data_IF_333528921113
#
_entry.id   IF_333528921113
#
_cell.length_a   1.000
_cell.length_b   1.000
_cell.length_c   1.000
_cell.angle_alpha   90.00
_cell.angle_beta   90.00
_cell.angle_gamma   90.00
#
_symmetry.space_group_name_H-M   'P 1'
#
loop_
_entity.id
_entity.type
_entity.pdbx_description
1 polymer ?
#
# COMPACT_ATOMS: atom_id res chain seq x y z
N UNK A 1 -8.14 -14.19 13.47
CA UNK A 1 -7.44 -13.15 13.48
C UNK A 1 -7.83 -11.91 12.34
N UNK A 2 -8.11 -10.79 13.05
CA UNK A 2 -8.78 -10.00 12.19
C UNK A 2 -8.00 -9.44 10.88
N UNK A 3 -8.34 -8.85 9.58
CA UNK A 3 -7.74 -8.67 8.36
C UNK A 3 -7.28 -7.45 8.81
N UNK A 4 -6.13 -7.10 7.92
CA UNK A 4 -5.69 -6.13 7.92
C UNK A 4 -6.38 -5.32 6.32
N UNK A 5 -7.37 -4.26 6.00
CA UNK A 5 -8.28 -3.82 5.09
C UNK A 5 -7.76 -2.15 5.07
N UNK A 6 -7.40 -1.86 3.44
CA UNK A 6 -7.46 -1.08 3.43
C UNK A 6 -8.21 -0.58 2.22
N UNK A 7 -9.17 0.86 2.81
CA UNK A 7 -10.41 1.20 1.96
C UNK A 7 -10.21 2.45 1.46
N UNK A 8 -10.86 2.74 0.56
CA UNK A 8 -10.61 4.17 0.33
C UNK A 8 -9.45 3.99 -0.81
N UNK A 9 -8.85 3.15 -1.32
CA UNK A 9 -7.36 3.08 -1.89
C UNK A 9 -7.28 3.85 -2.75
N UNK A 10 -5.92 4.41 -3.41
CA UNK A 10 -5.33 4.86 -4.51
C UNK A 10 -4.05 4.25 -4.68
N UNK A 11 -3.62 4.26 -6.06
CA UNK A 11 -2.22 4.27 -6.36
C UNK A 11 -1.41 5.52 -6.31
N UNK A 12 -0.62 5.40 -5.86
CA UNK A 12 0.68 6.42 -5.69
C UNK A 12 2.16 5.79 -6.37
N UNK A 13 2.30 6.83 -7.39
CA UNK A 13 3.97 6.63 -7.99
C UNK A 13 4.55 7.45 -7.57
N UNK A 14 5.84 6.61 -7.29
CA UNK A 14 7.15 7.80 -6.41
C UNK A 14 8.23 7.10 -7.22
N UNK A 15 8.61 8.49 -7.83
CA UNK A 15 9.95 8.61 -8.63
C UNK A 15 11.09 8.62 -7.83
N UNK A 16 12.26 7.66 -7.94
CA UNK A 16 13.02 7.65 -6.55
C UNK A 16 14.40 7.94 -8.12
N UNK A 17 14.98 8.96 -7.49
CA UNK A 17 16.47 9.26 -8.20
C UNK A 17 16.90 8.84 -7.30
N UNK A 18 18.29 7.75 -8.28
CA UNK A 18 19.30 6.94 -7.54
C UNK A 18 20.42 7.70 -8.11
N UNK A 19 21.48 7.38 -7.32
CA UNK A 19 22.80 8.63 -7.47
C UNK A 19 23.24 7.29 -8.85
N UNK A 20 22.95 6.59 -9.05
CA UNK A 20 23.93 5.98 -10.43
C UNK A 20 22.81 5.44 -10.76
N UNK A 21 22.52 5.11 -11.92
CA UNK A 21 21.51 4.47 -12.94
C UNK A 21 20.66 5.36 -13.13
N UNK A 22 19.44 4.25 -14.00
CA UNK A 22 18.24 5.34 -14.24
C UNK A 22 17.84 5.41 -12.98
N UNK A 23 16.24 6.56 -13.26
CA UNK A 23 15.49 6.43 -11.55
C UNK A 23 14.37 5.39 -12.09
N UNK A 24 14.08 4.99 -10.59
CA UNK A 24 13.51 3.81 -10.28
C UNK A 24 11.66 4.23 -10.17
N UNK A 25 10.56 4.06 -10.51
CA UNK A 25 9.12 4.11 -10.09
C UNK A 25 8.76 3.18 -9.14
N UNK A 26 8.43 3.49 -7.62
CA UNK A 26 7.60 2.97 -6.42
C UNK A 26 6.50 3.35 -6.53
N UNK A 27 5.47 1.67 -6.63
CA UNK A 27 4.56 1.69 -6.29
C UNK A 27 3.76 1.52 -4.87
N UNK A 28 2.89 2.86 -4.50
CA UNK A 28 2.73 3.11 -2.94
C UNK A 28 0.92 2.72 -3.27
N UNK A 29 0.47 2.63 -1.91
CA UNK A 29 -1.22 2.57 -2.15
C UNK A 29 -1.49 3.20 -0.51
N UNK A 30 -2.24 4.45 -0.78
CA UNK A 30 -2.71 5.37 0.12
C UNK A 30 -4.47 5.06 0.09
N UNK A 31 -4.35 5.26 1.49
CA UNK A 31 -6.03 4.70 1.81
C UNK A 31 -6.65 4.47 3.30
N UNK A 32 -7.68 3.99 3.66
CA UNK A 32 -8.07 4.36 4.84
C UNK A 32 -7.67 2.69 5.32
N UNK A 33 -6.92 2.60 6.22
CA UNK A 33 -6.43 1.11 7.11
C UNK A 33 -7.72 0.77 7.94
N UNK A 34 -7.76 -0.30 8.35
CA UNK A 34 -8.66 -1.09 9.19
C UNK A 34 -7.90 -2.12 9.95
N UNK A 35 -7.75 -2.44 11.09
CA UNK A 35 -7.15 -3.77 11.38
C UNK A 35 -5.83 -4.14 11.69
N UNK A 36 -4.92 -3.13 11.21
CA UNK A 36 -3.52 -3.41 11.02
C UNK A 36 -2.89 -3.67 12.57
N UNK A 37 -1.91 -4.49 12.69
CA UNK A 37 -1.57 -4.86 13.68
C UNK A 37 -0.28 -4.13 14.63
N UNK A 38 -0.17 -2.85 13.79
CA UNK A 38 0.75 -2.12 14.32
C UNK A 38 0.81 -0.20 14.24
N UNK A 39 -0.47 -0.25 13.42
CA UNK A 39 -1.22 1.50 13.26
C UNK A 39 -2.67 1.03 13.61
N UNK A 40 -3.04 2.41 14.27
CA UNK A 40 -4.21 2.69 14.76
C UNK A 40 -4.85 2.61 12.94
N UNK A 41 -6.77 2.60 12.99
CA UNK A 41 -7.18 2.90 11.92
C UNK A 41 -7.43 4.15 11.69
N UNK A 42 -7.06 4.60 10.30
CA UNK A 42 -7.25 5.68 9.62
C UNK A 42 -6.62 5.72 8.12
N UNK A 43 -6.05 7.06 7.88
CA UNK A 43 -5.60 7.44 6.80
C UNK A 43 -3.63 7.18 6.82
N UNK A 44 -3.57 5.93 6.09
CA UNK A 44 -2.14 5.97 5.90
C UNK A 44 -1.95 5.78 4.15
N UNK A 45 -0.17 5.74 4.16
CA UNK A 45 0.10 5.76 2.75
C UNK A 45 0.95 4.31 2.82
N UNK A 46 0.85 3.31 2.36
CA UNK A 46 1.99 2.22 2.57
C UNK A 46 2.85 2.23 2.06
N UNK A 47 4.72 1.30 2.38
CA UNK A 47 5.24 0.78 2.17
C UNK A 47 5.32 0.10 0.78
N UNK A 48 6.16 0.20 -0.47
CA UNK A 48 6.19 0.08 -1.62
C UNK A 48 5.84 -1.60 -1.36
N UNK A 49 4.42 -1.17 -2.98
CA UNK A 49 3.95 -2.82 -3.42
C UNK A 49 5.15 -3.47 -3.28
N UNK A 50 5.07 -5.16 -3.00
CA UNK A 50 5.91 -5.96 -3.15
C UNK A 50 5.24 -7.36 -4.32
N UNK A 51 3.93 -7.16 -3.99
CA UNK A 51 3.24 -8.37 -4.86
C UNK A 51 1.64 -8.34 -4.93
N UNK A 52 0.73 -8.00 -5.81
CA UNK A 52 -0.43 -7.97 -5.81
C UNK A 52 -1.32 -8.92 -6.56
N UNK A 53 -2.12 -9.33 -6.31
CA UNK A 53 -3.28 -10.81 -6.84
C UNK A 53 -4.61 -10.50 -6.23
N UNK A 54 -5.20 -10.50 -7.21
CA UNK A 54 -6.71 -9.51 -7.04
C UNK A 54 -6.89 -9.03 -6.09
N UNK A 55 -7.44 -8.84 -4.83
CA UNK A 55 -7.51 -8.14 -4.08
C UNK A 55 -6.67 -7.69 -2.98
N UNK A 56 -5.61 -8.51 -2.77
CA UNK A 56 -4.80 -8.77 -2.23
C UNK A 56 -3.58 -8.12 -1.96
N UNK A 57 -2.80 -7.25 -1.71
CA UNK A 57 -1.58 -6.67 -2.00
C UNK A 57 -0.61 -6.69 -0.82
N UNK A 58 0.95 -7.16 -1.25
CA UNK A 58 1.91 -7.44 -0.26
C UNK A 58 2.39 -6.40 -0.22
N UNK A 59 2.98 -5.65 0.83
CA UNK A 59 3.91 -4.60 0.88
C UNK A 59 5.15 -5.32 1.75
N UNK A 60 6.24 -4.61 2.26
CA UNK A 60 7.37 -5.17 3.15
C UNK A 60 7.29 -5.74 4.53
N UNK A 61 6.54 -5.40 4.85
CA UNK A 61 5.71 -5.54 6.31
C UNK A 61 4.38 -6.42 6.41
N UNK A 62 3.51 -6.06 5.66
CA UNK A 62 1.79 -6.36 5.99
C UNK A 62 1.41 -6.83 4.64
N UNK A 63 0.23 -7.23 4.48
CA UNK A 63 -0.17 -8.13 3.51
C UNK A 63 -1.09 -7.36 3.74
N UNK A 64 -2.46 -6.66 2.67
CA UNK A 64 -3.88 -5.83 2.94
C UNK A 64 -4.78 -6.32 1.72
N UNK A 65 -6.00 -6.51 2.44
CA UNK A 65 -7.40 -7.18 1.83
C UNK A 65 -7.88 -5.60 1.59
N UNK A 66 -7.60 -5.47 -0.05
CA UNK A 66 -8.07 -4.42 -0.90
C UNK A 66 -10.05 -4.22 -0.59
N UNK A 67 -10.24 -2.83 -0.05
CA UNK A 67 -11.56 -2.78 -0.20
C UNK A 67 -12.11 -2.00 -1.15
N UNK A 68 -13.26 -1.39 -0.72
CA UNK A 68 -13.20 -0.09 -1.95
C UNK A 68 -12.41 0.67 -2.47
N UNK A 69 -11.82 0.98 -3.51
CA UNK A 69 -11.20 1.86 -4.43
C UNK A 69 -11.98 3.35 -4.70
N UNK A 70 -10.78 4.33 -4.28
CA UNK A 70 -11.11 5.85 -3.95
C UNK A 70 -11.85 6.27 -5.31
N UNK A 71 -12.67 6.84 -5.71
CA UNK A 71 -13.11 7.39 -6.97
C UNK A 71 -12.49 8.73 -6.87
#
# INVERSE_FOLDING_TARGET
MSETVLDNWSIKLEKVTMLYGDPVMRLHLSGDVTGHPKLEDGPITTSPVWGWRGRTVRTRNTTYALGVMAE
#
